data_IF_746506052828
#
_entry.id   IF_746506052828
#
_cell.length_a   1.000
_cell.length_b   1.000
_cell.length_c   1.000
_cell.angle_alpha   90.00
_cell.angle_beta   90.00
_cell.angle_gamma   90.00
#
_symmetry.space_group_name_H-M   'P 1'
#
loop_
_entity.id
_entity.type
_entity.pdbx_description
1 polymer ?
#
# COMPACT_ATOMS: atom_id res chain seq x y z
N UNK A 1 -17.14 6.97 -33.82
CA UNK A 1 -15.91 6.53 -32.92
C UNK A 1 -16.42 6.88 -31.52
N UNK A 2 -17.09 6.40 -30.77
CA UNK A 2 -17.88 6.82 -29.42
C UNK A 2 -16.91 6.66 -28.24
N UNK A 3 -16.35 7.42 -27.53
CA UNK A 3 -16.13 7.35 -26.47
C UNK A 3 -16.78 6.69 -25.03
N UNK A 4 -15.98 5.71 -24.92
CA UNK A 4 -16.79 5.02 -23.71
C UNK A 4 -16.91 6.08 -22.42
N UNK A 5 -17.55 6.14 -21.86
CA UNK A 5 -17.46 7.13 -20.42
C UNK A 5 -16.95 5.89 -19.65
N UNK A 6 -16.06 5.93 -18.91
CA UNK A 6 -15.75 5.42 -17.54
C UNK A 6 -16.42 5.99 -16.35
N UNK A 7 -16.61 5.31 -15.78
CA UNK A 7 -17.57 5.95 -14.29
C UNK A 7 -16.29 6.03 -13.44
N UNK A 8 -16.12 7.49 -12.79
CA UNK A 8 -15.02 7.62 -12.40
C UNK A 8 -15.64 7.56 -10.89
N UNK A 9 -14.96 6.79 -9.77
CA UNK A 9 -15.32 6.39 -8.72
C UNK A 9 -14.34 7.03 -7.36
N UNK A 10 -14.69 8.40 -7.33
CA UNK A 10 -13.66 9.35 -6.91
C UNK A 10 -15.28 9.99 -5.82
N UNK A 11 -15.03 9.81 -4.30
CA UNK A 11 -15.84 10.39 -3.50
C UNK A 11 -14.70 11.91 -2.75
N UNK A 12 -15.59 12.80 -2.34
CA UNK A 12 -14.86 14.40 -2.12
C UNK A 12 -14.34 14.49 -0.65
N UNK A 13 -13.44 13.28 -0.33
CA UNK A 13 -12.24 13.01 0.77
C UNK A 13 -11.35 12.08 0.66
N UNK A 14 -11.20 11.19 -0.45
CA UNK A 14 -9.94 10.52 -0.74
C UNK A 14 -8.84 11.51 -0.99
N UNK A 15 -8.26 11.43 -0.03
CA UNK A 15 -6.24 12.03 -0.22
C UNK A 15 -5.38 10.66 -0.28
N UNK A 16 -4.22 11.08 -1.14
CA UNK A 16 -2.99 10.09 -1.33
C UNK A 16 -1.56 10.80 -0.20
N UNK A 17 -0.74 10.23 -0.45
CA UNK A 17 0.52 11.03 0.40
C UNK A 17 1.20 10.74 -1.62
N UNK A 18 1.74 11.44 -1.67
CA UNK A 18 2.78 11.04 -3.05
C UNK A 18 4.30 10.01 -2.71
N UNK A 19 4.41 9.52 -3.35
CA UNK A 19 5.02 7.93 -3.16
C UNK A 19 6.56 8.42 -4.04
N UNK A 20 6.54 9.28 -4.89
CA UNK A 20 7.56 9.68 -6.16
C UNK A 20 7.44 10.85 -6.89
N UNK A 21 8.40 11.22 -6.85
CA UNK A 21 8.05 12.61 -7.80
C UNK A 21 7.89 12.95 -9.21
N UNK A 22 6.74 13.40 -9.83
CA UNK A 22 6.29 13.72 -10.82
C UNK A 22 6.40 14.98 -11.54
N UNK A 23 6.98 15.06 -12.90
CA UNK A 23 7.16 15.80 -13.54
C UNK A 23 5.83 16.18 -14.38
N UNK A 24 4.93 16.89 -14.88
CA UNK A 24 3.91 16.01 -15.72
C UNK A 24 4.10 16.74 -17.39
N UNK A 25 4.11 15.93 -18.47
CA UNK A 25 4.29 15.59 -19.78
C UNK A 25 3.21 16.49 -20.59
N UNK A 26 1.49 16.30 -19.95
CA UNK A 26 0.43 17.23 -20.87
C UNK A 26 0.05 18.06 -19.63
N UNK A 27 -0.79 19.32 -20.54
CA UNK A 27 -1.15 20.43 -19.70
C UNK A 27 -2.37 20.18 -18.68
N UNK A 28 -3.00 18.76 -19.19
CA UNK A 28 -3.98 18.57 -18.10
C UNK A 28 -3.74 17.57 -16.84
N UNK A 29 -1.82 17.60 -16.62
CA UNK A 29 -1.11 16.78 -15.36
C UNK A 29 -0.85 17.75 -14.90
N UNK A 30 -0.82 17.39 -13.35
CA UNK A 30 -0.31 17.94 -12.31
C UNK A 30 1.57 17.49 -12.06
N UNK A 31 2.30 18.26 -11.43
CA UNK A 31 3.21 17.63 -10.73
C UNK A 31 3.30 17.02 -9.15
N UNK A 32 3.53 16.17 -8.96
CA UNK A 32 3.81 15.24 -7.95
C UNK A 32 5.08 15.68 -7.34
N UNK A 33 5.25 16.08 -5.50
CA UNK A 33 6.27 15.99 -5.15
C UNK A 33 6.42 14.84 -3.91
N UNK A 34 7.46 14.00 -3.81
CA UNK A 34 7.41 12.95 -2.49
C UNK A 34 7.24 13.22 -1.46
N UNK A 35 6.34 13.04 -0.88
CA UNK A 35 5.91 13.27 0.67
C UNK A 35 4.69 14.62 0.10
N UNK A 36 4.63 14.75 -0.68
CA UNK A 36 3.53 15.85 -0.55
C UNK A 36 2.05 15.22 -0.39
N UNK A 37 0.82 15.36 -0.43
CA UNK A 37 -0.36 15.10 0.12
C UNK A 37 -1.59 15.59 -1.06
N UNK A 38 -2.18 14.83 -1.95
CA UNK A 38 -3.07 15.57 -3.01
C UNK A 38 -4.42 15.00 -2.48
N UNK A 39 -4.88 15.61 -2.73
CA UNK A 39 -6.48 15.28 -2.31
C UNK A 39 -7.65 15.17 -3.25
N UNK A 40 -8.64 15.91 -2.89
CA UNK A 40 -10.33 15.75 -4.12
C UNK A 40 -9.69 14.76 -4.87
N UNK A 41 -9.28 13.24 -4.50
CA UNK A 41 -8.82 12.38 -5.59
C UNK A 41 -9.93 11.77 -6.21
N UNK A 42 -10.14 11.63 -7.36
CA UNK A 42 -10.78 11.28 -8.44
C UNK A 42 -10.19 10.03 -9.23
N UNK A 43 -10.92 9.03 -9.33
CA UNK A 43 -10.12 7.66 -9.98
C UNK A 43 -11.05 7.20 -11.04
N UNK A 44 -9.93 8.25 -12.42
CA UNK A 44 -10.86 7.79 -13.66
C UNK A 44 -10.22 6.65 -13.73
N UNK A 45 -9.70 5.54 -13.78
CA UNK A 45 -9.50 4.42 -14.34
C UNK A 45 -7.95 4.00 -13.45
N UNK A 46 -7.54 2.86 -13.72
CA UNK A 46 -6.31 2.07 -13.22
C UNK A 46 -4.87 2.83 -13.36
N UNK A 47 -4.70 3.12 -14.11
CA UNK A 47 -3.28 4.31 -14.21
C UNK A 47 -3.08 5.45 -14.09
N UNK A 48 -4.08 6.40 -14.19
CA UNK A 48 -4.64 7.98 -13.81
C UNK A 48 -5.22 8.26 -13.08
N UNK A 49 -5.18 8.88 -11.93
CA UNK A 49 -6.20 10.11 -11.71
C UNK A 49 -6.40 11.11 -11.24
N UNK A 50 -7.35 12.04 -11.13
CA UNK A 50 -6.88 13.20 -10.69
C UNK A 50 -7.34 13.84 -9.55
N UNK A 51 -6.55 14.83 -9.02
CA UNK A 51 -6.62 15.52 -7.65
C UNK A 51 -5.88 16.47 -7.45
N UNK A 52 -6.14 17.27 -6.45
CA UNK A 52 -5.19 18.86 -6.10
C UNK A 52 -4.20 18.44 -5.33
N UNK A 53 -2.81 18.92 -6.16
CA UNK A 53 -1.70 19.29 -4.70
C UNK A 53 -1.85 20.34 -4.25
N UNK A 54 -0.40 19.87 -3.18
CA UNK A 54 -0.41 21.44 -2.01
C UNK A 54 -0.35 22.85 -2.56
N UNK A 55 -0.08 22.92 -3.94
CA UNK A 55 -0.33 24.07 -4.91
C UNK A 55 -1.57 24.52 -5.16
N UNK A 56 -2.73 23.71 -4.84
CA UNK A 56 -4.14 23.79 -5.03
C UNK A 56 -3.95 23.73 -6.91
N UNK A 57 -3.00 22.98 -7.39
CA UNK A 57 -3.31 22.54 -8.92
C UNK A 57 -3.82 21.56 -8.91
N UNK A 58 -5.04 21.60 -10.37
CA UNK A 58 -5.72 20.33 -10.43
C UNK A 58 -5.44 19.62 -11.32
N UNK A 59 -5.26 18.59 -11.38
CA UNK A 59 -5.32 17.57 -13.22
C UNK A 59 -4.95 15.75 -12.46
N UNK A 60 -4.46 15.80 -13.96
CA UNK A 60 -3.91 14.00 -13.89
C UNK A 60 -2.44 14.13 -13.52
N UNK A 61 -2.26 12.84 -12.76
CA UNK A 61 -1.57 12.34 -12.29
C UNK A 61 -1.49 10.80 -12.41
N UNK A 62 -0.16 9.92 -12.76
CA UNK A 62 0.04 8.52 -11.95
C UNK A 62 -0.48 7.91 -11.01
N UNK A 63 -1.43 6.61 -10.91
CA UNK A 63 -1.78 5.87 -9.84
C UNK A 63 -1.15 6.00 -8.97
N UNK A 64 0.20 5.18 -9.44
CA UNK A 64 1.38 4.62 -8.75
C UNK A 64 2.48 5.23 -8.17
N UNK A 65 2.15 6.75 -8.02
CA UNK A 65 2.70 7.52 -7.96
C UNK A 65 2.62 7.94 -6.44
N UNK A 66 1.36 7.65 -5.83
CA UNK A 66 0.80 7.96 -4.90
C UNK A 66 -0.04 6.90 -3.94
N UNK A 67 0.27 6.65 -2.48
CA UNK A 67 -0.77 5.56 -1.62
C UNK A 67 -2.50 6.75 -1.16
N UNK A 68 -2.81 6.28 -1.51
CA UNK A 68 -4.00 6.61 -0.58
C UNK A 68 -4.15 6.26 0.83
N UNK A 69 -4.71 6.94 1.32
CA UNK A 69 -4.69 7.70 2.97
C UNK A 69 -5.96 7.21 2.98
N UNK A 70 -5.89 6.38 4.01
CA UNK A 70 -8.18 6.25 4.52
C UNK A 70 -8.01 7.28 5.42
N UNK A 71 -9.67 8.18 4.84
CA UNK A 71 -9.90 9.12 5.72
C UNK A 71 -10.36 9.04 7.36
N UNK A 72 -9.23 9.22 8.31
CA UNK A 72 -9.58 8.68 9.12
C UNK A 72 -10.25 9.48 9.99
N UNK A 73 -11.10 9.18 10.81
CA UNK A 73 -12.49 9.50 11.40
C UNK A 73 -11.58 10.32 12.79
N UNK A 74 -12.21 11.54 13.04
CA UNK A 74 -11.32 12.37 14.29
C UNK A 74 -11.78 12.14 15.39
N UNK A 75 -11.65 10.51 16.31
CA UNK A 75 -11.35 11.08 17.74
C UNK A 75 -10.49 9.90 17.99
N UNK A 76 -9.29 10.19 19.09
CA UNK A 76 -8.28 9.93 20.37
C UNK A 76 -7.49 8.42 20.31
N UNK A 77 -6.26 8.58 20.30
CA UNK A 77 -5.44 7.37 20.38
C UNK A 77 -4.84 6.86 19.31
N UNK A 78 -3.40 6.73 19.66
CA UNK A 78 -2.41 5.81 18.73
C UNK A 78 -3.19 4.28 18.56
N UNK A 79 -3.19 3.57 17.43
CA UNK A 79 -2.64 2.10 17.63
C UNK A 79 -4.43 1.43 16.78
N UNK A 80 -4.28 0.64 15.59
CA UNK A 80 -3.55 0.32 14.80
C UNK A 80 -3.84 0.14 13.54
N UNK A 81 -3.29 0.15 12.57
CA UNK A 81 -3.21 0.02 11.20
C UNK A 81 -4.57 -1.76 10.93
N UNK A 82 -5.59 -1.05 10.10
CA UNK A 82 -6.25 -1.94 9.74
C UNK A 82 -6.19 -3.84 9.60
N UNK A 83 -6.47 -3.97 10.83
CA UNK A 83 -6.68 -5.96 11.24
C UNK A 83 -7.31 -6.07 9.71
N UNK A 84 -6.31 -6.46 9.10
CA UNK A 84 -6.57 -7.44 8.07
C UNK A 84 -6.78 -8.84 9.12
N UNK A 85 -7.94 -9.04 9.25
CA UNK A 85 -8.57 -10.41 10.40
C UNK A 85 -8.34 -11.71 9.75
N UNK A 86 -6.69 -11.61 9.15
CA UNK A 86 -6.36 -13.19 8.97
C UNK A 86 -5.28 -13.28 10.37
N UNK A 87 -6.72 -14.03 11.19
CA UNK A 87 -5.95 -14.75 12.82
C UNK A 87 -5.41 -15.96 12.14
N UNK A 88 -4.57 -16.24 10.99
CA UNK A 88 -3.63 -17.06 10.83
C UNK A 88 -2.70 -16.54 10.77
N UNK A 89 -2.01 -17.67 11.83
CA UNK A 89 -0.16 -17.73 12.40
C UNK A 89 0.42 -18.64 11.38
N UNK A 90 1.18 -18.15 11.19
CA UNK A 90 2.60 -19.72 10.56
C UNK A 90 3.48 -19.72 11.46
N UNK A 91 4.38 -21.13 11.95
CA UNK A 91 4.96 -21.76 12.98
C UNK A 91 6.47 -21.21 11.90
N UNK A 92 7.55 -21.28 12.20
CA UNK A 92 8.78 -21.69 11.21
C UNK A 92 9.06 -23.04 11.18
N UNK A 93 9.04 -23.90 10.49
CA UNK A 93 9.28 -24.89 10.13
C UNK A 93 10.83 -25.15 9.95
N UNK A 94 11.66 -24.19 9.19
CA UNK A 94 13.50 -23.99 9.46
C UNK A 94 13.60 -22.64 9.99
N UNK A 95 14.88 -22.19 10.16
CA UNK A 95 15.99 -21.18 10.40
C UNK A 95 16.00 -20.69 9.21
N UNK A 96 15.15 -19.07 8.90
CA UNK A 96 15.58 -18.13 8.02
C UNK A 96 16.40 -17.30 8.39
N UNK A 97 17.65 -16.57 7.38
CA UNK A 97 18.05 -15.13 7.68
C UNK A 97 17.91 -14.41 6.74
N UNK A 98 17.07 -12.99 6.70
CA UNK A 98 16.94 -12.34 5.59
C UNK A 98 18.29 -11.84 4.78
N UNK A 99 18.00 -12.42 3.75
CA UNK A 99 19.22 -11.62 2.33
C UNK A 99 19.25 -10.27 1.72
N UNK A 100 17.72 -9.70 2.02
CA UNK A 100 17.42 -8.58 1.73
C UNK A 100 16.31 -7.55 2.28
N UNK A 101 16.90 -6.17 2.66
CA UNK A 101 16.29 -5.27 3.31
C UNK A 101 14.71 -4.92 3.91
N UNK A 102 14.11 -5.81 2.80
CA UNK A 102 12.40 -5.71 2.94
C UNK A 102 12.22 -7.33 3.31
N UNK A 103 13.17 -8.55 3.91
CA UNK A 103 12.69 -9.35 4.58
C UNK A 103 13.14 -9.77 5.85
N UNK A 104 12.24 -10.42 5.99
CA UNK A 104 12.29 -11.49 7.66
C UNK A 104 13.72 -11.86 8.13
N UNK A 105 13.98 -12.52 9.22
CA UNK A 105 14.46 -13.87 9.72
C UNK A 105 13.86 -13.91 10.68
N UNK A 106 13.68 -15.69 11.23
CA UNK A 106 13.23 -16.05 12.39
C UNK A 106 14.32 -17.26 12.34
N UNK A 107 13.59 -17.95 13.65
CA UNK A 107 14.35 -19.15 13.98
C UNK A 107 13.28 -20.45 13.58
N UNK A 108 13.37 -21.77 13.18
CA UNK A 108 12.59 -23.12 13.67
C UNK A 108 11.63 -23.07 15.04
N UNK A 109 10.48 -22.63 15.11
CA UNK A 109 9.41 -22.64 15.82
C UNK A 109 8.81 -21.25 15.88
N UNK A 110 9.62 -20.32 15.46
CA UNK A 110 8.76 -18.94 15.66
C UNK A 110 7.98 -18.66 14.99
N UNK A 111 6.83 -18.10 15.54
CA UNK A 111 5.33 -17.45 15.48
C UNK A 111 5.54 -16.46 14.62
N UNK A 112 5.10 -16.49 13.28
CA UNK A 112 4.80 -15.50 12.20
C UNK A 112 3.25 -14.88 11.83
N UNK A 113 3.05 -13.58 12.56
CA UNK A 113 1.92 -12.95 12.82
C UNK A 113 1.06 -12.17 11.66
N UNK A 114 -0.03 -11.61 11.21
CA UNK A 114 -0.50 -10.65 10.11
C UNK A 114 -0.29 -10.97 8.69
N UNK A 115 -0.44 -12.54 8.41
CA UNK A 115 0.37 -13.13 7.41
C UNK A 115 -0.26 -12.49 6.07
N UNK A 116 -0.14 -11.59 4.65
CA UNK A 116 0.11 -11.40 3.58
C UNK A 116 0.52 -12.30 2.81
N UNK A 117 -0.60 -13.20 2.15
CA UNK A 117 -0.27 -13.65 0.85
C UNK A 117 0.35 -13.28 -0.54
N UNK A 118 1.64 -12.81 -0.95
CA UNK A 118 2.17 -11.54 -1.95
C UNK A 118 2.06 -12.46 -2.93
N UNK A 119 2.64 -13.69 -2.75
CA UNK A 119 2.86 -14.58 -3.84
C UNK A 119 2.63 -15.35 -3.70
N UNK A 120 2.66 -16.74 -4.56
CA UNK A 120 2.49 -18.38 -4.27
C UNK A 120 3.36 -18.92 -3.23
N UNK A 121 5.33 -18.32 -3.60
CA UNK A 121 6.03 -18.68 -3.14
C UNK A 121 6.41 -17.33 -2.07
N UNK A 122 5.98 -16.34 -1.93
CA UNK A 122 6.75 -15.17 -1.25
C UNK A 122 5.54 -14.78 -0.41
N UNK A 123 5.47 -14.55 1.10
CA UNK A 123 4.55 -14.40 2.10
C UNK A 123 5.50 -12.55 2.71
N UNK A 124 4.08 -12.07 3.09
CA UNK A 124 4.52 -11.37 4.25
C UNK A 124 4.14 -11.45 5.66
N UNK A 125 5.04 -10.93 6.63
CA UNK A 125 4.09 -11.34 8.17
C UNK A 125 5.17 -10.81 8.63
N UNK A 126 4.73 -10.63 10.42
CA UNK A 126 5.56 -9.94 11.59
C UNK A 126 6.37 -11.23 11.88
N UNK A 127 7.41 -11.08 12.70
CA UNK A 127 7.90 -11.91 13.04
C UNK A 127 9.41 -11.40 14.14
N UNK A 128 9.63 -11.74 15.38
CA UNK A 128 10.49 -10.89 16.70
C UNK A 128 10.41 -9.58 16.50
N UNK A 129 8.77 -8.93 16.17
CA UNK A 129 8.32 -7.51 15.94
C UNK A 129 9.32 -6.86 14.70
N UNK A 130 9.41 -7.00 13.40
CA UNK A 130 9.87 -6.89 12.29
C UNK A 130 8.97 -7.39 11.29
N UNK A 131 8.86 -6.63 10.46
CA UNK A 131 8.04 -6.85 8.82
C UNK A 131 8.44 -7.34 8.30
N UNK A 132 8.51 -8.24 7.23
CA UNK A 132 9.27 -8.33 5.43
C UNK A 132 8.70 -9.36 5.28
N UNK A 133 9.23 -9.91 4.10
CA UNK A 133 9.19 -10.95 3.40
C UNK A 133 9.90 -12.36 3.54
N UNK A 134 9.31 -13.50 2.83
CA UNK A 134 9.64 -14.76 3.69
C UNK A 134 9.36 -15.56 2.78
N UNK A 135 9.79 -16.66 2.56
CA UNK A 135 9.53 -18.01 1.38
C UNK A 135 8.23 -18.60 2.36
N UNK A 136 7.00 -19.01 1.58
CA UNK A 136 6.23 -19.42 2.33
C UNK A 136 6.15 -21.05 2.37
N UNK A 137 7.09 -21.80 1.85
CA UNK A 137 7.30 -22.99 2.44
C UNK A 137 8.25 -23.25 3.54
N UNK A 138 9.05 -22.06 4.37
CA UNK A 138 9.28 -22.10 5.49
C UNK A 138 8.82 -22.42 6.73
N UNK A 139 7.39 -21.92 6.65
CA UNK A 139 6.51 -22.12 7.15
C UNK A 139 5.56 -23.01 7.31
N UNK A 140 4.33 -23.05 8.28
CA UNK A 140 3.15 -23.99 8.14
C UNK A 140 1.97 -22.86 8.89
N UNK A 141 1.03 -22.85 8.13
CA UNK A 141 0.02 -22.28 8.21
C UNK A 141 -1.22 -22.74 9.45
N UNK A 142 -0.68 -21.89 10.43
CA UNK A 142 -1.70 -22.49 11.87
C UNK A 142 -2.92 -21.97 11.47
N UNK A 143 -4.16 -22.66 11.42
CA UNK A 143 -5.86 -21.85 11.41
C UNK A 143 -6.51 -22.01 12.48
#
# INVERSE_FOLDING_TARGET
MTSKATAASGSNGEVAIVSFDYEPQEENEIALVEGEVVKNIIQLDEGWWQGENSKGEVGLFPSNYVELIPAATPASTPAPAPVSNNTQSAIALYDYDAQEDNEISFKEGDIITELNFVTDDWWEGVANGKRGLFPGNYVEVNK
#
